data_IF_020656094857
#
_entry.id   IF_020656094857
#
_cell.length_a   1.000
_cell.length_b   1.000
_cell.length_c   1.000
_cell.angle_alpha   90.00
_cell.angle_beta   90.00
_cell.angle_gamma   90.00
#
_symmetry.space_group_name_H-M   'P 1'
#
loop_
_entity.id
_entity.type
_entity.pdbx_description
1 polymer ?
#
# COMPACT_ATOMS: atom_id res chain seq x y z
N UNK A 1 -0.86 -59.29 41.03
CA UNK A 1 -2.00 -58.56 41.08
C UNK A 1 -1.60 -57.46 39.62
N UNK A 2 -0.92 -57.67 38.24
CA UNK A 2 -0.23 -56.56 37.40
C UNK A 2 -1.36 -56.80 35.93
N UNK A 3 -2.18 -55.59 36.16
CA UNK A 3 -3.05 -55.53 35.65
C UNK A 3 -2.01 -54.90 34.22
N UNK A 4 -2.26 -55.44 32.84
CA UNK A 4 -1.44 -54.95 31.67
C UNK A 4 -3.05 -54.36 30.98
N UNK A 5 -3.61 -53.20 30.55
CA UNK A 5 -3.61 -52.03 29.84
C UNK A 5 -3.45 -52.21 28.33
N UNK A 6 -3.95 -52.67 27.52
CA UNK A 6 -4.29 -52.82 26.23
C UNK A 6 -3.96 -50.95 26.19
N UNK A 7 -3.11 -50.82 25.48
CA UNK A 7 -2.88 -49.50 24.20
C UNK A 7 -3.65 -49.79 22.85
N UNK A 8 -4.84 -49.16 22.67
CA UNK A 8 -5.46 -49.07 21.30
C UNK A 8 -4.40 -48.66 20.56
N UNK A 9 -4.34 -49.14 19.44
CA UNK A 9 -3.40 -48.35 18.42
C UNK A 9 -4.94 -47.84 17.52
N UNK A 10 -5.18 -46.56 17.39
CA UNK A 10 -6.12 -46.12 16.26
C UNK A 10 -5.38 -45.80 15.15
N UNK A 11 -5.96 -46.25 13.60
CA UNK A 11 -5.03 -45.75 12.78
C UNK A 11 -4.54 -44.64 12.14
N UNK A 12 -3.17 -44.65 12.47
CA UNK A 12 -2.78 -43.20 11.62
C UNK A 12 -3.28 -42.68 10.65
N UNK A 13 -4.01 -42.06 10.38
CA UNK A 13 -4.07 -41.38 9.37
C UNK A 13 -3.19 -40.73 8.78
N UNK A 14 -2.84 -41.50 7.18
CA UNK A 14 -1.98 -41.16 5.96
C UNK A 14 -1.96 -39.56 6.45
N UNK A 15 -0.83 -38.89 6.21
CA UNK A 15 -1.35 -37.50 5.57
C UNK A 15 -1.50 -36.94 4.37
N UNK A 16 -2.89 -36.32 4.26
CA UNK A 16 -3.52 -37.02 2.56
C UNK A 16 -2.31 -35.91 1.92
N UNK A 17 -2.22 -36.02 0.83
CA UNK A 17 -1.08 -35.43 -0.33
C UNK A 17 -1.48 -34.36 -0.37
N UNK A 18 -0.43 -33.11 -0.09
CA UNK A 18 -1.02 -31.87 0.01
C UNK A 18 -1.23 -31.29 -1.50
N UNK A 19 -2.08 -30.88 -1.88
CA UNK A 19 -2.86 -30.46 -3.21
C UNK A 19 -1.96 -29.70 -3.75
N UNK A 20 -1.29 -29.89 -4.75
CA UNK A 20 -0.24 -29.07 -5.67
C UNK A 20 -0.84 -27.62 -5.24
N UNK A 21 -0.45 -26.83 -4.90
CA UNK A 21 -0.62 -25.31 -4.92
C UNK A 21 -1.26 -25.03 -5.97
N UNK A 22 -2.54 -24.18 -6.80
CA UNK A 22 -2.91 -23.90 -8.03
C UNK A 22 -1.83 -23.53 -8.42
N UNK A 23 -1.45 -23.68 -10.12
CA UNK A 23 -0.44 -22.98 -10.63
C UNK A 23 -0.92 -21.44 -10.53
N UNK A 24 0.05 -20.91 -10.28
CA UNK A 24 -0.10 -19.23 -10.42
C UNK A 24 -0.16 -18.90 -11.83
N UNK A 25 -1.59 -17.60 -11.72
CA UNK A 25 -1.29 -16.82 -13.17
C UNK A 25 -0.06 -16.21 -13.81
N UNK A 26 0.33 -17.01 -15.05
CA UNK A 26 1.56 -16.24 -15.83
C UNK A 26 1.05 -14.53 -15.58
N UNK A 27 -0.31 -14.43 -15.88
CA UNK A 27 -0.13 -12.45 -15.63
C UNK A 27 -0.20 -12.06 -14.29
N UNK A 28 -0.67 -13.09 -13.38
CA UNK A 28 -0.30 -12.33 -12.00
C UNK A 28 1.84 -12.38 -11.61
N UNK A 29 2.42 -12.93 -12.17
CA UNK A 29 3.65 -13.02 -12.10
C UNK A 29 4.39 -11.85 -13.12
N UNK A 30 3.92 -11.71 -13.83
CA UNK A 30 3.77 -10.18 -15.29
C UNK A 30 3.94 -9.08 -14.19
N UNK A 31 2.83 -8.74 -13.47
CA UNK A 31 2.20 -7.94 -12.76
C UNK A 31 3.24 -7.65 -11.64
N UNK A 32 4.04 -8.15 -10.93
CA UNK A 32 4.95 -8.38 -9.80
C UNK A 32 6.17 -8.02 -10.43
N UNK A 33 6.65 -8.82 -11.41
CA UNK A 33 7.95 -7.95 -12.40
C UNK A 33 7.79 -6.60 -12.87
N UNK A 34 6.28 -6.13 -12.81
CA UNK A 34 6.06 -4.69 -13.42
C UNK A 34 6.60 -3.94 -12.28
N UNK A 35 5.42 -4.14 -11.07
CA UNK A 35 5.87 -3.54 -10.02
C UNK A 35 7.67 -3.89 -9.53
N UNK A 36 8.02 -4.79 -9.35
CA UNK A 36 9.35 -5.03 -8.67
C UNK A 36 10.28 -3.89 -9.80
N UNK A 37 10.06 -3.80 -11.23
CA UNK A 37 11.01 -3.22 -12.16
C UNK A 37 10.46 -1.81 -11.92
N UNK A 38 9.64 -1.49 -11.16
CA UNK A 38 9.15 0.26 -11.05
C UNK A 38 10.51 0.53 -9.80
N UNK A 39 10.86 -0.44 -8.90
CA UNK A 39 11.48 -0.04 -7.63
C UNK A 39 13.09 0.74 -7.92
N UNK A 40 13.64 1.43 -7.18
CA UNK A 40 14.63 1.89 -7.18
C UNK A 40 15.75 1.34 -8.34
N UNK A 41 17.12 1.57 -8.98
CA UNK A 41 17.84 0.70 -9.69
C UNK A 41 19.05 0.67 -8.46
N UNK A 42 19.44 1.50 -7.81
CA UNK A 42 20.60 2.06 -7.13
C UNK A 42 21.10 2.88 -5.96
N UNK A 43 21.42 2.99 -5.43
CA UNK A 43 21.77 4.03 -4.13
C UNK A 43 21.07 5.64 -4.71
N UNK A 44 21.62 5.95 -5.58
CA UNK A 44 21.30 7.76 -5.94
C UNK A 44 19.62 7.30 -6.34
N UNK A 45 19.26 6.14 -7.12
CA UNK A 45 17.55 6.67 -7.02
C UNK A 45 16.90 6.55 -5.82
N UNK A 46 17.57 5.55 -4.49
CA UNK A 46 17.06 5.74 -3.29
C UNK A 46 16.83 7.32 -2.39
N UNK A 47 18.41 8.23 -2.99
CA UNK A 47 18.55 9.75 -2.39
C UNK A 47 18.21 10.28 -3.29
N UNK A 48 17.96 10.19 -4.50
CA UNK A 48 17.00 11.51 -5.56
C UNK A 48 15.84 12.53 -4.49
N UNK A 49 15.63 11.93 -3.71
CA UNK A 49 14.69 12.95 -3.02
C UNK A 49 14.29 13.21 -1.18
N UNK A 50 14.02 14.26 -1.02
CA UNK A 50 14.25 13.61 0.30
C UNK A 50 13.45 13.15 1.17
N UNK A 51 12.96 12.13 2.21
CA UNK A 51 14.28 11.92 3.09
C UNK A 51 15.77 11.62 2.98
N UNK A 52 16.27 12.32 3.22
CA UNK A 52 17.73 11.43 3.32
C UNK A 52 18.27 10.63 4.69
N UNK A 53 17.87 11.73 5.72
CA UNK A 53 18.47 11.50 6.87
C UNK A 53 17.18 11.17 8.11
N UNK A 54 17.34 10.51 9.32
CA UNK A 54 16.36 10.32 9.95
C UNK A 54 15.61 10.69 11.04
N UNK A 55 16.02 12.15 11.07
CA UNK A 55 15.52 13.36 11.53
C UNK A 55 14.63 13.99 10.20
N UNK A 56 14.84 13.24 8.88
CA UNK A 56 14.22 14.19 7.69
C UNK A 56 12.43 13.12 8.00
N UNK A 57 13.05 11.59 8.08
CA UNK A 57 12.20 10.67 8.49
C UNK A 57 10.57 11.20 9.30
N UNK A 58 11.60 11.25 10.16
CA UNK A 58 11.03 11.81 11.45
C UNK A 58 10.07 13.36 11.60
N UNK A 59 10.63 14.17 11.00
CA UNK A 59 10.05 15.26 10.36
C UNK A 59 8.97 15.43 9.21
N UNK A 60 8.93 14.38 7.76
CA UNK A 60 7.82 14.14 7.48
C UNK A 60 6.91 13.21 8.39
N UNK A 61 7.13 12.43 9.21
CA UNK A 61 6.33 11.69 9.72
C UNK A 61 5.56 12.79 10.79
N UNK A 62 6.01 13.88 11.11
CA UNK A 62 5.17 14.96 11.95
C UNK A 62 4.68 15.58 10.74
N UNK A 63 4.83 15.82 10.05
CA UNK A 63 3.92 16.75 8.99
C UNK A 63 2.82 15.43 8.58
N UNK A 64 2.94 14.56 8.28
CA UNK A 64 1.77 13.66 7.85
C UNK A 64 0.87 13.34 9.01
N UNK A 65 1.49 13.52 10.54
CA UNK A 65 0.21 13.47 11.45
C UNK A 65 0.03 14.43 12.32
N UNK A 66 -0.63 16.00 11.59
CA UNK A 66 -0.50 17.01 12.26
C UNK A 66 -0.12 17.19 13.51
N UNK A 67 0.98 16.80 13.44
CA UNK A 67 1.70 17.48 15.02
C UNK A 67 1.36 18.78 15.28
N UNK A 68 0.84 20.00 14.56
CA UNK A 68 0.57 20.87 15.39
C UNK A 68 -0.69 21.19 15.88
N UNK A 69 -1.59 20.16 15.82
CA UNK A 69 -2.57 20.10 17.03
C UNK A 69 -2.25 18.94 17.83
N UNK A 70 -2.82 19.37 19.02
CA UNK A 70 -2.38 18.24 20.48
C UNK A 70 -3.48 17.62 20.10
N UNK A 71 -2.27 15.84 20.38
CA UNK A 71 -2.81 14.77 20.43
C UNK A 71 -4.29 14.26 21.06
N UNK A 72 -4.47 14.93 21.95
CA UNK A 72 -5.51 14.66 22.65
C UNK A 72 -6.86 15.82 22.32
N UNK A 73 -6.24 16.86 21.14
CA UNK A 73 -7.27 17.44 20.73
C UNK A 73 -7.95 16.64 19.15
N UNK A 74 -7.03 15.78 18.56
CA UNK A 74 -6.95 15.04 17.40
C UNK A 74 -7.60 13.71 17.89
N UNK A 75 -7.46 13.45 19.40
CA UNK A 75 -8.32 12.13 19.87
C UNK A 75 -9.66 12.86 20.04
N UNK A 76 -10.51 13.71 20.42
CA UNK A 76 -11.64 14.24 20.68
C UNK A 76 -12.41 14.42 19.32
N UNK A 77 -11.62 14.96 18.25
CA UNK A 77 -11.82 15.28 16.60
C UNK A 77 -12.97 14.34 16.45
N UNK A 78 -13.71 14.84 15.23
CA UNK A 78 -14.90 14.11 14.65
C UNK A 78 -14.38 13.30 13.56
N UNK A 79 -14.17 12.27 12.23
CA UNK A 79 -13.94 11.78 11.59
C UNK A 79 -13.68 13.03 10.42
N UNK A 80 -14.93 13.64 10.18
CA UNK A 80 -15.08 14.61 8.88
C UNK A 80 -14.15 15.79 9.43
N UNK A 81 -13.76 16.40 10.69
CA UNK A 81 -12.94 17.21 11.15
C UNK A 81 -11.65 16.80 11.10
N UNK A 82 -11.35 15.68 11.29
CA UNK A 82 -10.07 15.21 11.08
C UNK A 82 -9.43 15.22 9.62
N UNK A 83 -10.49 14.44 9.03
CA UNK A 83 -10.02 14.57 7.26
C UNK A 83 -9.93 15.90 6.82
N UNK A 84 -10.77 16.98 7.02
CA UNK A 84 -10.88 18.21 6.96
C UNK A 84 -9.72 18.99 7.28
N UNK A 85 -8.73 18.59 8.45
CA UNK A 85 -7.80 19.37 8.52
C UNK A 85 -6.41 18.66 7.89
N UNK A 86 -6.64 17.20 7.94
CA UNK A 86 -5.58 17.30 6.97
C UNK A 86 -5.58 17.70 5.49
N UNK A 87 -6.67 17.44 4.82
CA UNK A 87 -6.64 18.16 3.39
C UNK A 87 -6.62 19.64 3.47
N UNK A 88 -6.55 20.05 4.74
CA UNK A 88 -6.37 21.61 4.37
C UNK A 88 -4.55 21.92 4.43
N UNK A 89 -4.32 20.98 5.75
CA UNK A 89 -2.66 21.29 6.21
C UNK A 89 -1.79 21.09 4.63
N UNK A 90 -2.80 20.13 3.93
CA UNK A 90 -1.63 19.35 2.89
C UNK A 90 -2.27 19.68 1.65
N UNK A 91 -3.07 20.61 1.55
CA UNK A 91 -3.92 21.16 -0.10
C UNK A 91 -2.91 21.13 -1.68
N UNK A 92 -1.78 21.74 -0.75
CA UNK A 92 -0.89 21.86 -2.26
C UNK A 92 -0.23 20.49 -2.67
N UNK A 93 -0.04 19.53 -1.87
CA UNK A 93 0.45 18.23 -2.11
C UNK A 93 -0.62 16.98 -2.12
N UNK A 94 -1.43 17.70 -2.53
CA UNK A 94 -2.92 16.42 -2.23
C UNK A 94 -3.54 16.99 -3.73
N UNK A 95 -3.11 18.12 -4.64
CA UNK A 95 -4.09 18.59 -5.72
C UNK A 95 -2.83 17.70 -6.53
N UNK A 96 -3.52 17.69 -7.61
CA UNK A 96 -3.16 16.54 -8.80
C UNK A 96 -2.50 15.52 -8.36
N UNK A 97 -2.55 14.91 -7.50
CA UNK A 97 -1.89 13.84 -6.41
C UNK A 97 -0.04 14.29 -6.62
N UNK A 98 -0.01 15.31 -6.07
CA UNK A 98 1.64 16.04 -6.58
C UNK A 98 2.47 14.63 -5.66
N UNK A 99 2.26 14.71 -4.09
CA UNK A 99 2.76 13.65 -3.14
C UNK A 99 1.95 12.59 -3.24
N UNK A 100 2.52 11.26 -3.91
CA UNK A 100 2.34 10.23 -3.66
C UNK A 100 2.12 9.96 -1.84
N UNK A 101 2.51 10.09 -0.76
CA UNK A 101 2.65 9.52 0.66
C UNK A 101 1.35 10.14 0.91
N UNK A 102 1.44 11.83 0.45
CA UNK A 102 0.15 12.24 1.25
C UNK A 102 -1.24 11.87 0.60
N UNK A 103 -1.23 11.87 -0.55
CA UNK A 103 -2.53 11.09 -1.01
C UNK A 103 -3.14 9.58 -0.42
N UNK A 104 -1.92 9.05 -0.13
CA UNK A 104 -2.08 7.60 0.81
C UNK A 104 -2.64 7.70 1.89
N UNK A 105 -1.94 8.37 2.50
CA UNK A 105 -2.50 9.26 4.02
C UNK A 105 -3.87 9.75 3.82
N UNK A 106 -3.97 10.01 3.28
CA UNK A 106 -5.19 11.31 2.87
C UNK A 106 -6.70 9.97 2.83
N UNK A 107 -6.46 8.93 1.49
CA UNK A 107 -6.95 8.29 0.90
C UNK A 107 -6.83 6.95 2.45
N UNK A 108 -6.08 6.40 3.05
CA UNK A 108 -6.53 5.70 4.32
C UNK A 108 -7.15 6.58 5.24
N UNK A 109 -6.78 7.50 5.44
CA UNK A 109 -7.57 8.32 7.04
C UNK A 109 -9.26 8.35 6.03
N UNK A 110 -9.45 8.78 4.63
CA UNK A 110 -10.84 8.61 4.28
C UNK A 110 -11.50 7.43 4.38
N UNK A 111 -10.44 6.31 4.32
CA UNK A 111 -11.14 4.74 4.24
C UNK A 111 -11.77 4.58 5.92
N UNK A 112 -10.92 5.17 6.62
CA UNK A 112 -11.62 5.19 8.00
C UNK A 112 -12.04 5.62 8.77
N UNK A 113 -12.04 6.96 8.30
CA UNK A 113 -13.34 8.20 8.65
C UNK A 113 -14.93 6.85 7.95
N UNK A 114 -15.04 6.58 6.69
CA UNK A 114 -15.74 5.72 6.17
C UNK A 114 -16.54 4.93 7.20
N UNK A 115 -15.05 3.44 7.57
CA UNK A 115 -15.52 2.78 8.80
C UNK A 115 -15.49 3.01 10.33
N UNK A 116 -15.92 4.67 10.43
CA UNK A 116 -16.03 5.36 11.64
C UNK A 116 -17.26 5.80 12.07
N UNK A 117 -18.16 5.83 10.79
CA UNK A 117 -19.46 6.17 10.35
C UNK A 117 -19.71 7.55 9.65
N UNK A 118 -18.40 7.89 9.12
CA UNK A 118 -18.77 8.83 8.01
C UNK A 118 -19.35 8.54 6.59
N UNK A 119 -20.56 9.18 6.20
CA UNK A 119 -20.86 8.38 5.10
C UNK A 119 -19.91 8.78 3.75
N UNK A 120 -20.01 7.12 2.93
CA UNK A 120 -19.01 7.44 1.64
C UNK A 120 -18.68 8.27 0.56
N UNK A 121 -20.20 8.72 0.72
CA UNK A 121 -20.42 9.99 -0.69
C UNK A 121 -19.71 11.18 0.21
N UNK A 122 -19.71 11.65 1.37
CA UNK A 122 -18.96 12.54 1.72
C UNK A 122 -17.48 12.39 1.61
N UNK A 123 -16.92 11.36 1.70
CA UNK A 123 -15.69 11.54 1.49
C UNK A 123 -14.88 11.12 0.39
N UNK A 124 -15.58 10.73 -0.77
CA UNK A 124 -16.09 10.60 -1.94
C UNK A 124 -16.00 12.12 -2.32
N UNK A 125 -16.71 12.88 -2.36
CA UNK A 125 -17.01 14.51 -2.34
C UNK A 125 -15.70 15.50 -2.28
N UNK A 126 -15.37 15.05 -0.52
CA UNK A 126 -14.17 15.68 -0.69
C UNK A 126 -12.60 15.07 -1.28
N UNK A 127 -12.45 13.72 -1.58
CA UNK A 127 -11.84 14.07 -1.73
C UNK A 127 -11.32 13.81 -3.75
N UNK A 128 -12.58 13.72 -4.21
CA UNK A 128 -12.21 14.93 -5.83
C UNK A 128 -12.30 16.33 -5.59
N UNK A 129 -12.93 16.53 -4.81
CA UNK A 129 -12.68 18.72 -3.99
C UNK A 129 -11.38 18.64 -4.45
N UNK A 130 -10.18 17.83 -3.32
CA UNK A 130 -9.11 18.33 -2.39
C UNK A 130 -7.85 17.31 -3.64
N UNK A 131 -8.27 16.32 -4.63
CA UNK A 131 -7.28 15.84 -5.59
C UNK A 131 -7.54 15.48 -7.25
N UNK A 132 -8.58 16.71 -6.99
CA UNK A 132 -9.23 16.43 -8.75
C UNK A 132 -9.36 14.88 -9.18
N UNK A 133 -9.57 13.98 -8.49
CA UNK A 133 -9.88 12.97 -9.00
C UNK A 133 -11.14 12.46 -9.45
N UNK A 134 -10.71 12.15 -10.59
CA UNK A 134 -12.53 11.32 -11.35
C UNK A 134 -13.05 10.45 -10.29
N UNK A 135 -14.72 10.88 -10.17
CA UNK A 135 -15.36 9.81 -9.41
C UNK A 135 -15.14 8.46 -9.15
N UNK A 136 -15.34 8.11 -10.62
CA UNK A 136 -15.06 6.72 -10.93
C UNK A 136 -13.22 5.84 -10.45
N UNK A 137 -12.49 6.87 -10.12
CA UNK A 137 -11.34 6.05 -9.96
C UNK A 137 -11.31 6.36 -8.15
N UNK A 138 -11.96 6.77 -7.92
CA UNK A 138 -11.89 6.91 -6.43
C UNK A 138 -11.74 4.97 -5.68
N UNK A 139 -13.11 4.46 -6.06
CA UNK A 139 -12.52 2.89 -6.01
C UNK A 139 -11.72 2.24 -5.96
N UNK A 140 -10.98 2.49 -7.01
CA UNK A 140 -9.82 1.78 -7.53
C UNK A 140 -8.69 2.54 -6.61
N UNK A 141 -8.42 3.73 -6.36
CA UNK A 141 -7.85 4.23 -5.56
C UNK A 141 -7.54 3.74 -4.01
N UNK A 142 -9.09 3.45 -3.36
CA UNK A 142 -8.61 2.95 -2.37
C UNK A 142 -7.89 1.55 -2.18
N UNK A 143 -8.45 0.48 -3.31
CA UNK A 143 -8.40 -0.22 -3.61
C UNK A 143 -6.44 -0.44 -3.67
N UNK A 144 -6.05 0.15 -4.66
CA UNK A 144 -4.38 0.61 -4.84
C UNK A 144 -3.66 0.98 -3.36
N UNK A 145 -4.24 1.50 -2.95
CA UNK A 145 -4.02 2.01 -1.52
C UNK A 145 -4.04 0.80 -0.28
N UNK A 146 -5.30 0.26 0.22
CA UNK A 146 -5.37 -1.17 0.70
C UNK A 146 -3.63 -2.40 0.56
N UNK A 147 -3.63 -2.56 -1.06
CA UNK A 147 -3.02 -3.55 -1.18
C UNK A 147 -1.14 -2.86 -1.48
N UNK A 148 -1.04 -1.75 -1.65
CA UNK A 148 0.20 -1.22 -1.44
C UNK A 148 0.32 -1.50 0.13
N UNK A 149 -0.07 -1.40 1.10
CA UNK A 149 -0.22 -1.52 2.51
C UNK A 149 0.35 -2.85 2.70
N UNK A 150 -0.71 -3.51 2.20
CA UNK A 150 -0.22 -5.41 1.99
C UNK A 150 1.30 -5.87 1.56
N UNK A 151 1.08 -5.13 0.78
CA UNK A 151 2.75 -5.04 -0.40
C UNK A 151 4.06 -5.06 0.60
N UNK A 152 3.70 -3.09 1.08
CA UNK A 152 4.85 -2.39 1.77
C UNK A 152 4.97 -3.34 3.49
N UNK A 153 4.13 -3.84 3.75
CA UNK A 153 4.24 -4.58 4.97
C UNK A 153 4.97 -6.37 4.61
N UNK A 154 4.58 -6.64 3.10
CA UNK A 154 4.98 -8.09 2.91
C UNK A 154 6.55 -7.73 2.40
N UNK A 155 6.83 -6.81 2.15
CA UNK A 155 8.48 -6.49 1.38
C UNK A 155 9.54 -5.94 2.96
N UNK A 156 8.78 -4.95 3.49
CA UNK A 156 9.89 -4.45 5.11
C UNK A 156 9.79 -5.88 5.96
N UNK A 157 9.16 -7.17 5.76
CA UNK A 157 8.69 -8.23 7.42
C UNK A 157 9.68 -9.50 6.15
N UNK A 158 10.54 -9.15 4.66
CA UNK A 158 10.99 -10.03 4.01
C UNK A 158 12.46 -9.97 3.86
N UNK A 159 12.54 -8.54 2.90
CA UNK A 159 14.33 -8.18 2.42
C UNK A 159 13.89 -6.86 2.34
N UNK A 160 12.87 -5.84 2.45
CA UNK A 160 13.22 -4.46 2.07
C UNK A 160 12.99 -3.34 3.36
N UNK A 161 13.61 -3.36 4.23
CA UNK A 161 13.48 -2.36 5.56
C UNK A 161 12.66 -1.36 5.62
N UNK A 162 13.50 -0.68 4.20
CA UNK A 162 13.07 0.90 3.98
C UNK A 162 11.82 0.73 2.50
N UNK A 163 10.84 0.17 2.46
CA UNK A 163 9.83 -0.36 1.98
C UNK A 163 8.64 1.31 1.99
N UNK A 164 8.66 1.69 3.23
CA UNK A 164 7.81 2.31 3.44
C UNK A 164 7.94 3.70 2.44
N UNK A 165 9.35 4.17 2.53
CA UNK A 165 10.04 5.03 1.52
C UNK A 165 9.37 4.78 0.38
N UNK A 166 8.84 3.97 -0.26
CA UNK A 166 8.39 4.13 -1.79
C UNK A 166 7.91 5.38 -2.06
N UNK A 167 6.43 5.50 -1.88
CA UNK A 167 5.72 5.90 -2.14
C UNK A 167 6.35 7.82 -2.19
N UNK A 168 7.30 7.90 -1.60
CA UNK A 168 8.05 8.93 -1.97
C UNK A 168 9.57 8.78 -3.42
N UNK A 169 9.78 7.96 -3.22
CA UNK A 169 11.04 7.52 -4.33
C UNK A 169 10.60 7.53 -5.58
N UNK A 170 9.25 6.69 -5.63
CA UNK A 170 9.21 6.62 -6.88
C UNK A 170 7.20 6.99 -7.17
N UNK A 171 6.94 7.68 -8.29
CA UNK A 171 5.56 7.85 -8.55
C UNK A 171 4.95 6.74 -9.24
N UNK A 172 3.09 6.43 -9.20
CA UNK A 172 2.49 6.08 -9.66
C UNK A 172 2.58 4.21 -9.69
N UNK A 173 3.15 3.86 -8.01
CA UNK A 173 2.46 2.62 -7.76
C UNK A 173 1.08 2.11 -7.62
N UNK A 174 0.50 3.23 -7.12
CA UNK A 174 -1.19 2.78 -7.11
C UNK A 174 -1.57 2.59 -8.26
N UNK A 175 -1.32 2.26 -9.53
CA UNK A 175 -1.93 2.21 -10.34
C UNK A 175 -1.21 1.09 -10.84
N UNK A 176 -0.29 0.69 -10.32
CA UNK A 176 0.75 -0.75 -10.21
C UNK A 176 -0.54 -1.76 -9.50
N UNK A 177 -0.54 -1.44 -8.31
CA UNK A 177 -0.80 -2.13 -6.93
C UNK A 177 -2.33 -2.35 -6.93
N UNK A 178 -3.29 -1.52 -7.72
CA UNK A 178 -4.56 -1.69 -8.16
C UNK A 178 -5.10 -2.68 -9.21
N UNK A 179 -3.96 -3.56 -9.70
CA UNK A 179 -3.88 -4.49 -11.03
C UNK A 179 -3.22 -5.91 -10.63
N UNK A 180 -2.53 -5.85 -9.30
CA UNK A 180 -1.99 -7.19 -8.65
C UNK A 180 -3.26 -7.80 -7.20
N UNK A 181 -3.60 -8.67 -7.90
CA UNK A 181 -4.44 -9.77 -7.00
C UNK A 181 -4.07 -10.00 -5.41
N UNK A 182 -4.78 -9.77 -4.52
CA UNK A 182 -4.28 -9.66 -3.51
C UNK A 182 -3.36 -10.97 -2.73
N UNK A 183 -4.51 -12.44 -3.40
CA UNK A 183 -3.47 -13.50 -3.01
C UNK A 183 -2.06 -13.57 -3.83
N UNK A 184 -2.07 -12.52 -4.59
CA UNK A 184 -0.58 -12.40 -5.49
C UNK A 184 0.53 -11.75 -4.42
N UNK A 185 0.21 -11.23 -3.81
CA UNK A 185 0.85 -9.91 -3.37
C UNK A 185 1.86 -10.69 -2.46
N UNK A 186 1.57 -12.21 -2.00
CA UNK A 186 2.30 -12.63 -1.01
C UNK A 186 3.60 -13.70 -2.19
N UNK A 187 3.89 -12.99 -3.30
CA UNK A 187 4.91 -13.86 -4.37
C UNK A 187 6.47 -12.81 -4.33
N UNK A 188 6.06 -11.40 -3.31
CA UNK A 188 6.99 -10.30 -2.98
C UNK A 188 7.86 -11.32 -2.04
N UNK A 189 7.60 -12.41 -1.01
CA UNK A 189 8.01 -12.86 0.12
C UNK A 189 8.84 -14.01 -0.47
N UNK A 190 8.76 -14.12 -1.86
CA UNK A 190 9.40 -15.43 -2.55
C UNK A 190 11.05 -15.12 -2.96
N UNK A 191 11.55 -13.32 -2.96
CA UNK A 191 12.59 -13.02 -3.44
C UNK A 191 13.83 -13.84 -2.43
N UNK A 192 14.51 -13.95 -3.16
CA UNK A 192 16.13 -14.77 -2.63
C UNK A 192 17.09 -13.50 -2.63
N UNK A 193 17.73 -13.23 -1.86
CA UNK A 193 18.47 -12.13 -1.41
C UNK A 193 19.73 -13.06 -1.78
N UNK A 194 20.56 -12.02 -3.05
CA UNK A 194 21.96 -12.47 -3.41
C UNK A 194 22.68 -11.37 -3.29
N UNK A 195 23.91 -11.02 -2.37
CA UNK A 195 24.21 -9.68 -1.97
C UNK A 195 23.83 -8.90 -1.88
N UNK A 196 23.68 -7.52 -2.17
CA UNK A 196 22.98 -6.72 -2.37
C UNK A 196 21.78 -5.98 -2.95
N UNK A 197 21.43 -7.59 -3.71
CA UNK A 197 19.98 -7.77 -4.53
C UNK A 197 18.69 -8.82 -4.00
N UNK A 198 17.96 -8.35 -4.37
CA UNK A 198 16.64 -9.41 -4.12
C UNK A 198 16.24 -10.08 -5.38
N UNK A 199 16.10 -11.07 -5.83
CA UNK A 199 15.85 -11.74 -6.91
C UNK A 199 14.57 -12.09 -7.15
N UNK A 200 13.94 -12.08 -8.20
CA UNK A 200 12.53 -13.47 -8.05
C UNK A 200 12.48 -13.40 -9.74
N UNK A 201 12.86 -14.49 -9.76
CA UNK A 201 13.33 -15.20 -11.42
C UNK A 201 14.22 -14.02 -12.33
N UNK A 202 13.76 -13.67 -13.20
CA UNK A 202 14.87 -12.96 -14.17
C UNK A 202 14.76 -10.85 -13.47
N UNK A 203 14.20 -10.87 -12.60
CA UNK A 203 14.45 -9.78 -12.32
C UNK A 203 14.93 -9.14 -10.35
N UNK A 204 15.77 -8.47 -10.87
CA UNK A 204 16.87 -7.92 -9.71
C UNK A 204 16.81 -6.52 -9.16
N UNK A 205 16.39 -6.13 -8.10
CA UNK A 205 16.16 -5.19 -7.13
C UNK A 205 17.33 -4.88 -6.69
N UNK A 206 17.72 -3.94 -6.31
CA UNK A 206 18.58 -3.22 -5.69
C UNK A 206 17.98 -3.28 -4.00
N UNK A 207 18.60 -3.49 -3.30
CA UNK A 207 18.74 -3.37 -1.66
C UNK A 207 19.52 -1.82 -1.56
N UNK A 208 18.88 -1.13 -0.74
CA UNK A 208 19.98 0.26 -0.52
C UNK A 208 21.03 -0.55 0.74
N UNK A 209 21.97 0.27 0.73
CA UNK A 209 22.74 0.24 1.81
C UNK A 209 22.87 0.74 3.24
N UNK A 210 22.22 2.27 2.67
CA UNK A 210 21.82 2.74 3.95
C UNK A 210 20.40 2.47 4.55
N UNK A 211 20.51 1.90 5.19
CA UNK A 211 19.56 1.24 6.52
C UNK A 211 18.77 2.77 7.19
N UNK A 212 17.75 3.31 6.80
CA UNK A 212 17.02 3.98 7.52
C UNK A 212 15.64 3.80 8.07
N UNK A 213 15.53 3.77 9.12
CA UNK A 213 14.02 3.29 10.15
C UNK A 213 12.81 4.14 9.83
N UNK A 214 12.27 3.03 8.49
CA UNK A 214 10.95 4.19 7.79
C UNK A 214 10.31 3.52 8.24
N UNK A 215 9.91 3.17 9.32
CA UNK A 215 8.50 2.27 10.06
C UNK A 215 7.44 3.32 10.62
N UNK A 216 8.34 4.08 10.88
CA UNK A 216 7.18 5.39 11.04
C UNK A 216 6.61 6.08 10.03
N UNK A 217 7.02 5.69 8.89
CA UNK A 217 6.16 5.88 7.80
C UNK A 217 5.04 5.13 7.21
N UNK A 218 5.33 4.02 7.80
CA UNK A 218 4.11 3.24 7.54
C UNK A 218 2.72 3.38 7.73
N UNK A 219 1.58 2.97 6.42
CA UNK A 219 0.38 4.37 6.69
C UNK A 219 -0.39 4.14 7.93
N UNK A 220 -0.58 2.50 8.42
CA UNK A 220 -1.39 2.32 9.41
C UNK A 220 -0.75 2.98 10.30
N UNK A 221 0.60 3.27 10.80
CA UNK A 221 1.24 4.22 12.01
C UNK A 221 0.92 5.57 12.09
N UNK A 222 0.98 5.89 10.76
CA UNK A 222 0.49 7.28 10.85
C UNK A 222 -1.01 7.50 10.77
N UNK A 223 -2.14 6.70 10.34
CA UNK A 223 -3.75 6.83 10.92
C UNK A 223 -3.79 6.30 12.05
N UNK A 224 -2.97 6.17 12.81
CA UNK A 224 -3.10 5.94 14.64
C UNK A 224 -2.69 6.82 14.97
N UNK A 225 -1.39 7.54 14.52
CA UNK A 225 -1.14 9.12 15.39
C UNK A 225 -2.12 10.16 14.85
N UNK A 226 -2.44 10.21 13.71
CA UNK A 226 -3.35 11.45 13.16
C UNK A 226 -5.14 10.68 14.62
N UNK A 227 -5.05 9.64 14.16
CA UNK A 227 -6.19 9.58 15.61
C UNK A 227 -5.92 9.59 17.01
N UNK A 228 -4.73 10.34 17.31
CA UNK A 228 -4.51 10.96 18.88
C UNK A 228 -4.78 9.60 19.75
N UNK A 229 -4.75 7.78 18.90
CA UNK A 229 -5.29 6.92 20.08
C UNK A 229 -6.47 6.63 20.25
N UNK A 230 -7.66 7.36 19.44
CA UNK A 230 -8.75 7.33 19.83
C UNK A 230 -9.68 5.71 18.79
N UNK A 231 -8.32 5.42 18.06
CA UNK A 231 -8.38 3.86 17.53
C UNK A 231 -7.76 3.19 17.31
N UNK A 232 -7.35 1.66 18.21
CA UNK A 232 -6.15 1.00 18.27
C UNK A 232 -5.44 0.85 16.63
N UNK A 233 -4.21 0.50 17.02
CA UNK A 233 -3.56 0.32 15.85
C UNK A 233 -4.52 -1.13 14.61
N UNK A 234 -4.86 -1.59 15.30
CA UNK A 234 -5.45 -3.39 15.64
C UNK A 234 -6.71 -2.93 14.74
N UNK A 235 -7.59 -1.96 15.05
CA UNK A 235 -8.62 -1.60 14.39
C UNK A 235 -8.49 -1.03 13.16
N UNK A 236 -7.53 -0.03 12.86
CA UNK A 236 -6.87 0.47 12.11
C UNK A 236 -6.51 -0.49 10.69
N UNK A 237 -5.57 -1.23 11.04
CA UNK A 237 -5.17 -2.13 10.15
C UNK A 237 -6.21 -3.25 9.55
N UNK A 238 -7.70 -3.55 10.47
CA UNK A 238 -8.73 -4.05 9.90
C UNK A 238 -9.60 -3.46 9.34
N UNK A 239 -9.42 -2.01 9.31
CA UNK A 239 -10.44 -1.10 8.48
C UNK A 239 -9.40 -0.96 7.08
N UNK A 240 -8.70 -0.86 7.17
CA UNK A 240 -7.99 -0.89 5.97
C UNK A 240 -7.18 -2.44 5.10
N UNK A 241 -7.38 -3.09 5.99
CA UNK A 241 -6.99 -4.49 5.24
C UNK A 241 -7.69 -4.76 3.94
N UNK A 242 -7.10 -5.41 2.93
CA UNK A 242 -7.98 -5.81 1.63
C UNK A 242 -9.07 -6.48 1.75
N UNK A 243 -10.33 -6.25 1.21
CA UNK A 243 -11.66 -7.24 1.10
C UNK A 243 -11.49 -8.41 0.92
N UNK A 244 -11.42 -9.08 1.61
CA UNK A 244 -11.54 -10.92 1.10
C UNK A 244 -13.17 -10.97 0.69
N UNK A 245 -12.80 -12.10 -0.51
CA UNK A 245 -14.32 -11.69 -1.05
C UNK A 245 -15.40 -12.45 0.00
N UNK A 246 -15.43 -13.13 1.04
CA UNK A 246 -16.17 -13.54 1.74
C UNK A 246 -16.82 -12.20 2.81
N UNK A 247 -15.88 -11.00 2.97
CA UNK A 247 -16.34 -9.40 3.06
C UNK A 247 -17.55 -8.55 2.53
N UNK A 248 -17.45 -8.83 1.34
CA UNK A 248 -17.76 -8.36 0.53
C UNK A 248 -19.80 -8.45 0.57
N UNK A 249 -20.47 -8.82 1.11
CA UNK A 249 -21.96 -9.23 1.43
C UNK A 249 -22.38 -8.28 2.87
N UNK A 250 -21.86 -7.36 3.50
CA UNK A 250 -22.47 -6.25 4.53
C UNK A 250 -22.24 -4.64 3.63
N UNK A 251 -23.35 -4.35 2.97
CA UNK A 251 -23.55 -2.71 2.70
C UNK A 251 -22.85 -2.77 1.64
N UNK A 252 -23.99 -2.13 0.45
CA UNK A 252 -24.16 -1.53 -0.56
C UNK A 252 -23.33 -1.95 -1.88
N UNK A 253 -23.83 -3.30 -2.38
CA UNK A 253 -23.82 -3.53 -3.74
C UNK A 253 -25.34 -2.87 -4.37
N UNK A 254 -25.20 -1.65 -4.90
CA UNK A 254 -25.81 -1.04 -5.89
C UNK A 254 -24.52 -1.40 -7.17
N UNK A 255 -25.52 -2.71 -8.02
CA UNK A 255 -25.00 -3.18 -9.16
C UNK A 255 -24.98 -1.94 -9.85
N UNK A 256 -23.90 -1.73 -10.62
CA UNK A 256 -23.41 -0.86 -12.02
C UNK A 256 -22.23 -2.39 -12.68
N UNK A 257 -23.07 -3.05 -13.82
CA UNK A 257 -22.22 -3.80 -14.34
C UNK A 257 -21.70 -2.58 -15.44
N UNK A 258 -20.68 -3.15 -15.41
CA UNK A 258 -19.75 -1.98 -17.21
C UNK A 258 -18.59 -2.74 -17.59
N UNK A 259 -19.05 -4.13 -17.97
CA UNK A 259 -18.55 -4.63 -19.05
C UNK A 259 -18.15 -3.47 -20.36
N UNK A 260 -17.13 -2.77 -20.27
CA UNK A 260 -17.00 -2.03 -21.54
C UNK A 260 -15.24 -1.93 -21.68
N UNK A 261 -14.39 -2.92 -22.33
CA UNK A 261 -13.53 -2.04 -23.10
C UNK A 261 -13.03 -1.20 -22.99
N UNK A 262 -11.63 -1.27 -22.23
CA UNK A 262 -10.78 0.00 -22.52
C UNK A 262 -8.96 -0.55 -23.03
N UNK A 263 -9.27 -0.91 -24.15
CA UNK A 263 -8.06 -0.39 -25.27
C UNK A 263 -8.13 1.01 -25.38
N UNK A 264 -7.86 1.51 -25.27
CA UNK A 264 -6.48 2.97 -25.38
C UNK A 264 -6.39 4.00 -24.36
N UNK A 265 -4.66 3.54 -23.81
CA UNK A 265 -3.95 4.41 -23.80
C UNK A 265 -2.07 4.08 -23.62
N UNK A 266 -1.54 3.89 -24.88
CA UNK A 266 -0.21 3.71 -25.15
C UNK A 266 -0.08 4.35 -26.35
N UNK A 267 -0.07 6.05 -26.63
CA UNK A 267 1.16 6.47 -27.42
C UNK A 267 0.91 8.18 -26.18
N UNK A 268 2.29 8.66 -25.92
CA UNK A 268 2.67 9.66 -25.24
C UNK A 268 4.05 9.18 -24.27
N UNK A 269 5.06 8.29 -24.65
CA UNK A 269 5.83 7.83 -23.76
C UNK A 269 7.63 7.54 -24.66
N UNK A 270 7.37 8.32 -25.85
CA UNK A 270 8.63 7.85 -26.53
C UNK A 270 9.72 9.11 -26.33
N UNK A 271 10.53 8.43 -25.35
CA UNK A 271 11.85 8.87 -25.15
C UNK A 271 13.17 8.77 -26.56
N UNK A 272 13.24 9.71 -27.38
CA UNK A 272 14.94 9.46 -28.57
C UNK A 272 14.96 10.53 -28.15
N UNK A 273 16.72 10.27 -27.73
CA UNK A 273 17.96 10.88 -27.46
C UNK A 273 18.48 11.52 -29.16
N UNK A 274 18.87 11.95 -29.24
CA UNK A 274 20.81 12.22 -29.43
C UNK A 274 20.56 12.81 -30.90
N UNK A 275 21.10 14.16 -31.03
CA UNK A 275 22.62 15.07 -31.76
C UNK A 275 22.65 14.58 -32.72
N UNK A 276 23.74 14.92 -34.12
CA UNK A 276 23.82 16.34 -34.20
C UNK A 276 24.23 16.83 -35.52
N UNK A 277 24.70 17.76 -35.56
CA UNK A 277 25.73 18.68 -37.00
C UNK A 277 25.06 20.07 -37.79
N UNK A 278 26.06 21.25 -37.09
CA UNK A 278 26.32 22.28 -38.00
C UNK A 278 25.97 22.40 -39.09
N UNK A 279 25.47 23.64 -39.15
CA UNK A 279 26.37 24.42 -40.38
C UNK A 279 25.86 26.30 -40.31
#
# INVERSE_FOLDING_TARGET
MDNVIFSSSGPQRRPTPRQPKPSRSSESISLIKTFLKALPKGEEDWDDKKPHTQEQIEQLHLDLTLSKIAREARAVMKPKALLQSFAEEHAALLHDLESQIHSFVFIALGDVAVKSGLPVREVDEMTIAVTGAQRSALRTLRLGVRRWIKASDTLRQSWLPRADELPIRRKSFIYIMKKIPDEDIGILREMTIEGDQAVLADVKVYIPKRQLSSSSLRIPNIIYELHGGKLSLVDIERYLAVPTTSNARVGDDAHVSTDHNMMQVMEGFALTTGEPVRK
#
